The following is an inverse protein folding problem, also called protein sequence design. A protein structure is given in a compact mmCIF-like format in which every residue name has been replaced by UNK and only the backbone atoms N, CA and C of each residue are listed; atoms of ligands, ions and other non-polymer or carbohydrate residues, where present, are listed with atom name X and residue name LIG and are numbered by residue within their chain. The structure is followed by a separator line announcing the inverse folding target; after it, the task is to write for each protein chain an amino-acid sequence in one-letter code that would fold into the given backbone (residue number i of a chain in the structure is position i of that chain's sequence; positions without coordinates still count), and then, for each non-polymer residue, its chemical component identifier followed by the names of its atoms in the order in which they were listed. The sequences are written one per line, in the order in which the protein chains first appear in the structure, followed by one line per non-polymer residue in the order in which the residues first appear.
data_IF_605998870222
#
_entry.id   IF_605998870222
#
_cell.length_a   1.000
_cell.length_b   1.000
_cell.length_c   1.000
_cell.angle_alpha   90.00
_cell.angle_beta   90.00
_cell.angle_gamma   90.00
#
_symmetry.space_group_name_H-M   'P 1'
#
loop_
_entity.id
_entity.type
_entity.pdbx_description
1 polymer ?
#
# COMPACT_ATOMS: atom_id res chain seq x y z
N UNK A 1 -20.35 28.23 -33.58
CA UNK A 1 -21.50 27.59 -34.37
C UNK A 1 -22.80 27.20 -33.34
N UNK A 2 -23.75 27.54 -33.29
CA UNK A 2 -24.92 27.40 -32.58
C UNK A 2 -25.59 25.81 -33.32
N UNK A 3 -25.19 24.61 -32.52
CA UNK A 3 -25.90 23.62 -32.77
C UNK A 3 -27.04 23.67 -32.68
N UNK A 4 -27.86 23.51 -33.74
CA UNK A 4 -29.31 23.63 -34.14
C UNK A 4 -29.58 21.86 -33.03
N UNK A 5 -30.23 22.37 -32.05
CA UNK A 5 -31.04 21.28 -31.41
C UNK A 5 -32.08 20.97 -32.40
N UNK A 6 -31.74 18.98 -32.55
CA UNK A 6 -32.33 18.43 -33.29
C UNK A 6 -34.33 18.05 -32.81
N UNK A 7 -34.79 18.12 -33.88
CA UNK A 7 -36.19 18.27 -33.75
C UNK A 7 -36.61 16.35 -33.58
N UNK A 8 -37.36 16.20 -32.34
CA UNK A 8 -37.13 14.90 -31.94
C UNK A 8 -38.74 13.88 -32.18
N UNK A 9 -39.47 14.76 -32.96
CA UNK A 9 -41.35 14.69 -32.78
C UNK A 9 -41.41 13.34 -33.59
N UNK A 10 -40.59 12.87 -34.50
CA UNK A 10 -40.64 12.05 -35.35
C UNK A 10 -40.13 10.61 -34.68
N UNK A 11 -39.09 10.82 -34.43
CA UNK A 11 -38.91 10.13 -33.36
C UNK A 11 -39.94 9.36 -32.30
N UNK A 12 -40.42 10.16 -31.39
CA UNK A 12 -41.25 10.19 -30.30
C UNK A 12 -42.73 9.86 -30.61
N UNK A 13 -43.20 9.96 -31.70
CA UNK A 13 -44.92 9.80 -32.54
C UNK A 13 -44.37 8.17 -33.16
N UNK A 14 -43.05 7.80 -33.71
CA UNK A 14 -42.74 6.37 -34.02
C UNK A 14 -42.79 5.48 -32.47
N UNK A 15 -41.92 6.06 -31.78
CA UNK A 15 -42.21 5.23 -30.50
C UNK A 15 -42.92 4.92 -29.97
N UNK A 16 -44.17 6.23 -30.12
CA UNK A 16 -45.57 5.73 -29.04
C UNK A 16 -46.31 4.99 -29.90
N UNK A 17 -45.85 5.18 -31.31
CA UNK A 17 -46.66 3.95 -32.12
C UNK A 17 -46.14 2.30 -31.90
N UNK A 18 -45.06 2.30 -32.48
CA UNK A 18 -44.63 1.12 -32.24
C UNK A 18 -42.66 0.87 -32.20
N UNK A 19 -42.53 0.64 -30.93
CA UNK A 19 -41.09 0.88 -30.29
C UNK A 19 -40.29 -0.35 -31.48
N UNK A 20 -40.63 -1.82 -32.11
CA UNK A 20 -40.18 -2.81 -32.25
C UNK A 20 -39.89 -2.21 -33.82
N UNK A 21 -40.69 -0.85 -34.13
CA UNK A 21 -40.53 -0.45 -35.51
C UNK A 21 -39.54 0.40 -36.25
N UNK A 22 -38.46 0.44 -35.56
CA UNK A 22 -36.83 1.23 -35.00
C UNK A 22 -35.88 -0.59 -35.48
N UNK A 23 -34.92 0.58 -36.82
CA UNK A 23 -33.88 0.03 -36.92
C UNK A 23 -32.90 0.51 -35.89
N UNK A 24 -31.42 -0.24 -35.96
CA UNK A 24 -30.27 0.05 -34.75
C UNK A 24 -29.68 1.58 -35.35
N UNK A 25 -29.82 2.66 -36.28
CA UNK A 25 -29.54 3.34 -36.31
C UNK A 25 -30.68 4.64 -35.63
N UNK A 26 -31.47 4.28 -35.94
CA UNK A 26 -32.76 4.93 -35.39
C UNK A 26 -32.47 4.99 -34.01
N UNK A 27 -32.61 4.23 -33.36
CA UNK A 27 -32.76 3.91 -32.26
C UNK A 27 -31.37 4.54 -31.04
N UNK A 28 -30.10 4.12 -31.78
CA UNK A 28 -29.21 4.95 -31.45
C UNK A 28 -28.86 6.60 -31.60
N UNK A 29 -29.54 6.93 -32.70
CA UNK A 29 -29.67 8.51 -33.09
C UNK A 29 -31.02 8.84 -32.11
N UNK A 30 -32.20 8.69 -31.68
CA UNK A 30 -32.86 8.66 -30.46
C UNK A 30 -33.11 8.73 -29.33
N UNK A 31 -32.11 7.69 -28.70
CA UNK A 31 -31.61 7.67 -27.62
C UNK A 31 -29.95 8.78 -27.52
N UNK A 32 -29.31 8.91 -28.17
CA UNK A 32 -28.46 9.84 -28.34
C UNK A 32 -28.04 11.13 -28.41
N UNK A 33 -29.54 11.86 -29.38
CA UNK A 33 -30.12 12.96 -29.29
C UNK A 33 -31.06 13.71 -27.80
N UNK A 34 -31.66 12.59 -27.31
CA UNK A 34 -32.50 12.85 -25.88
C UNK A 34 -30.88 13.12 -24.58
N UNK A 35 -30.25 11.96 -25.02
CA UNK A 35 -28.84 12.26 -23.88
C UNK A 35 -28.54 13.92 -24.17
N UNK A 36 -27.68 14.32 -25.77
CA UNK A 36 -27.41 14.87 -25.78
C UNK A 36 -28.41 16.71 -25.17
N UNK A 37 -29.68 16.49 -25.48
CA UNK A 37 -30.49 17.42 -24.84
C UNK A 37 -31.00 17.64 -23.83
N UNK A 38 -29.96 16.75 -22.86
CA UNK A 38 -29.77 16.61 -21.14
C UNK A 38 -31.39 15.76 -20.75
N UNK A 39 -31.87 15.22 -21.68
CA UNK A 39 -33.19 14.55 -21.85
C UNK A 39 -32.97 12.86 -20.75
N UNK A 40 -31.94 13.44 -19.77
CA UNK A 40 -31.68 11.72 -19.40
C UNK A 40 -32.71 10.64 -19.21
N UNK A 41 -33.77 11.47 -18.31
CA UNK A 41 -34.91 10.27 -17.95
C UNK A 41 -35.67 9.86 -19.07
N UNK A 42 -35.80 10.82 -19.95
CA UNK A 42 -36.45 10.05 -21.14
C UNK A 42 -35.46 9.11 -21.78
N UNK A 43 -34.17 9.40 -22.20
CA UNK A 43 -33.39 8.49 -22.61
C UNK A 43 -33.15 6.94 -21.92
N UNK A 44 -33.33 7.11 -20.54
CA UNK A 44 -33.37 6.13 -20.15
C UNK A 44 -34.61 5.08 -19.78
N UNK A 45 -35.89 5.43 -20.18
CA UNK A 45 -37.21 5.14 -20.43
C UNK A 45 -37.54 4.19 -21.91
N UNK A 46 -36.56 5.28 -23.05
CA UNK A 46 -36.94 4.95 -24.01
C UNK A 46 -35.47 3.91 -24.09
N UNK A 47 -34.53 3.79 -23.92
CA UNK A 47 -33.27 2.88 -23.66
C UNK A 47 -33.91 1.52 -22.90
N UNK A 48 -35.01 1.33 -22.02
CA UNK A 48 -35.02 0.42 -21.43
C UNK A 48 -36.14 -0.62 -22.22
N UNK A 49 -37.30 0.63 -22.44
CA UNK A 49 -38.21 -0.10 -23.69
C UNK A 49 -37.56 -0.39 -24.69
N UNK A 50 -36.69 -0.51 -25.52
CA UNK A 50 -35.54 -0.91 -26.47
C UNK A 50 -35.24 -2.40 -26.12
N UNK A 51 -34.61 -1.92 -25.23
CA UNK A 51 -34.00 -3.44 -24.40
C UNK A 51 -34.95 -4.74 -24.36
N UNK A 52 -36.38 -4.14 -23.67
CA UNK A 52 -37.19 -5.52 -23.41
C UNK A 52 -38.21 -5.87 -24.34
N UNK A 53 -38.43 -4.52 -25.53
CA UNK A 53 -39.52 -5.34 -26.76
C UNK A 53 -38.64 -5.59 -28.06
N UNK A 54 -37.12 -4.43 -28.36
CA UNK A 54 -36.44 -4.96 -29.79
C UNK A 54 -34.95 -5.45 -29.15
N UNK A 55 -35.17 -6.34 -28.45
CA UNK A 55 -33.94 -6.51 -27.55
C UNK A 55 -32.46 -7.31 -28.79
N UNK A 56 -32.68 -7.13 -30.45
CA UNK A 56 -31.73 -7.25 -31.42
C UNK A 56 -31.20 -6.14 -31.57
N UNK A 57 -31.64 -4.48 -31.07
CA UNK A 57 -31.40 -3.24 -31.32
C UNK A 57 -29.70 -2.78 -30.23
N UNK A 58 -28.60 -2.88 -30.75
CA UNK A 58 -27.42 -2.60 -30.21
C UNK A 58 -26.44 -1.38 -30.10
N UNK A 59 -27.15 -0.48 -30.93
CA UNK A 59 -26.29 0.44 -31.12
C UNK A 59 -26.51 1.74 -29.92
N UNK A 60 -27.64 1.51 -29.87
CA UNK A 60 -28.16 2.30 -28.39
C UNK A 60 -27.40 2.03 -27.28
N UNK A 61 -26.70 1.27 -27.22
CA UNK A 61 -26.99 0.74 -25.47
C UNK A 61 -25.57 1.85 -24.78
N UNK A 62 -24.26 2.07 -25.45
CA UNK A 62 -23.88 2.76 -24.82
C UNK A 62 -24.16 4.21 -24.63
N UNK A 63 -25.16 4.89 -25.46
CA UNK A 63 -25.97 6.02 -25.04
C UNK A 63 -26.70 5.80 -23.94
N UNK A 64 -27.53 5.02 -23.87
CA UNK A 64 -28.31 4.30 -23.18
C UNK A 64 -27.48 4.45 -21.71
N UNK A 65 -26.64 3.89 -21.18
CA UNK A 65 -25.73 4.02 -20.59
C UNK A 65 -24.99 5.34 -19.87
N UNK A 66 -24.88 5.64 -20.75
CA UNK A 66 -24.41 7.21 -20.79
C UNK A 66 -25.67 8.10 -20.11
N UNK A 67 -26.97 7.99 -20.24
CA UNK A 67 -28.30 8.37 -19.66
C UNK A 67 -28.11 8.22 -18.14
N UNK A 68 -28.12 7.10 -17.89
CA UNK A 68 -28.32 6.34 -16.57
C UNK A 68 -26.88 6.72 -15.65
N UNK A 69 -25.46 7.22 -16.17
CA UNK A 69 -24.22 7.56 -15.67
C UNK A 69 -24.50 8.64 -15.54
N UNK A 70 -24.90 9.80 -16.30
CA UNK A 70 -25.22 11.45 -16.26
C UNK A 70 -26.24 11.64 -15.24
N UNK A 71 -27.31 10.70 -15.02
CA UNK A 71 -28.34 11.09 -14.16
C UNK A 71 -27.98 10.52 -12.44
N UNK A 72 -27.47 9.45 -12.67
CA UNK A 72 -27.35 8.98 -11.40
C UNK A 72 -26.08 8.23 -10.76
N UNK A 73 -24.43 8.66 -11.34
CA UNK A 73 -23.62 7.72 -11.24
C UNK A 73 -22.37 9.28 -11.11
N UNK A 74 -22.50 10.20 -12.29
CA UNK A 74 -22.17 11.43 -12.53
C UNK A 74 -22.67 12.71 -11.45
N UNK A 75 -22.86 12.12 -9.86
CA UNK A 75 -23.63 13.32 -9.28
C UNK A 75 -22.28 13.52 -8.07
N UNK A 76 -22.69 14.15 -6.76
CA UNK A 76 -21.17 14.45 -5.96
C UNK A 76 -21.40 13.29 -4.81
N UNK A 77 -20.73 13.56 -3.99
CA UNK A 77 -20.45 12.24 -2.74
C UNK A 77 -21.88 12.28 -1.84
N UNK A 78 -22.08 13.42 -1.58
CA UNK A 78 -23.40 14.02 -0.55
C UNK A 78 -24.61 12.95 -1.52
N UNK A 79 -24.83 13.47 -3.04
CA UNK A 79 -26.49 12.30 -3.39
C UNK A 79 -26.08 11.12 -3.68
N UNK A 80 -24.63 10.77 -3.84
CA UNK A 80 -24.78 9.34 -3.12
C UNK A 80 -24.93 8.35 -2.30
N UNK A 81 -24.37 9.41 -0.86
CA UNK A 81 -25.07 8.40 0.42
C UNK A 81 -26.23 9.05 0.75
N UNK A 82 -26.77 9.96 0.03
CA UNK A 82 -28.47 10.27 0.73
C UNK A 82 -29.04 8.66 -0.11
N UNK A 83 -28.43 7.80 -1.74
CA UNK A 83 -29.11 6.85 -1.99
C UNK A 83 -27.85 6.09 -2.36
N UNK A 84 -26.99 5.22 -1.86
CA UNK A 84 -26.27 4.32 -1.85
C UNK A 84 -26.54 3.10 -2.78
N UNK A 85 -27.60 2.89 -2.44
CA UNK A 85 -28.59 1.39 -3.10
C UNK A 85 -28.65 1.84 -4.40
N UNK A 86 -29.60 3.05 -4.71
CA UNK A 86 -29.62 2.84 -5.92
C UNK A 86 -28.70 3.32 -6.91
N UNK A 87 -27.52 4.02 -6.13
CA UNK A 87 -26.12 4.34 -6.91
C UNK A 87 -25.74 3.09 -7.47
N UNK A 88 -25.36 1.91 -7.02
CA UNK A 88 -24.99 0.82 -7.35
C UNK A 88 -26.03 -0.56 -7.81
N UNK A 89 -27.16 -0.11 -7.66
CA UNK A 89 -28.36 -0.96 -8.73
C UNK A 89 -27.98 -0.03 -9.83
N UNK A 90 -27.91 0.83 -9.79
CA UNK A 90 -27.62 1.62 -11.32
C UNK A 90 -26.14 1.22 -12.07
N UNK A 91 -24.97 1.40 -11.34
CA UNK A 91 -23.68 0.95 -11.80
C UNK A 91 -23.74 -0.79 -12.48
N UNK A 92 -24.25 -1.34 -11.27
CA UNK A 92 -24.58 -3.09 -11.85
C UNK A 92 -25.48 -3.08 -12.85
N UNK A 93 -26.74 -2.18 -13.61
CA UNK A 93 -27.47 -2.46 -14.71
C UNK A 93 -26.38 -1.92 -15.75
N UNK A 94 -25.56 -0.68 -15.55
CA UNK A 94 -24.58 -0.03 -16.71
C UNK A 94 -23.57 -1.43 -16.64
N UNK A 95 -22.84 -2.28 -16.42
CA UNK A 95 -22.03 -3.37 -16.20
C UNK A 95 -22.72 -4.86 -16.58
N UNK A 96 -23.99 -4.96 -16.76
CA UNK A 96 -24.35 -5.81 -17.07
C UNK A 96 -24.84 -5.75 -18.88
N UNK A 97 -25.03 -4.43 -19.10
CA UNK A 97 -25.97 -3.54 -20.43
C UNK A 97 -24.13 -3.38 -21.31
N UNK A 98 -23.41 -2.65 -21.04
CA UNK A 98 -22.16 -2.17 -21.70
C UNK A 98 -21.27 -2.96 -21.61
N UNK A 99 -20.25 -3.12 -22.66
CA UNK A 99 -19.15 -3.59 -22.58
C UNK A 99 -17.70 -2.66 -22.56
N UNK A 100 -16.90 -3.10 -22.17
CA UNK A 100 -15.77 -2.36 -21.86
C UNK A 100 -14.88 -2.41 -23.09
N UNK A 101 -15.21 -0.80 -23.75
CA UNK A 101 -14.95 -0.65 -25.36
C UNK A 101 -14.81 0.75 -25.39
N UNK A 102 -13.98 1.59 -26.13
CA UNK A 102 -13.83 2.60 -26.43
C UNK A 102 -15.09 3.33 -26.14
N UNK A 103 -15.13 4.52 -25.99
CA UNK A 103 -16.68 5.24 -25.34
C UNK A 103 -17.67 4.78 -24.51
N UNK A 104 -17.42 4.02 -23.77
CA UNK A 104 -18.55 3.21 -22.82
C UNK A 104 -18.34 4.03 -21.31
N UNK A 105 -19.87 4.02 -21.14
CA UNK A 105 -19.72 4.39 -19.54
C UNK A 105 -19.39 3.55 -18.37
N UNK A 106 -19.14 2.60 -19.14
CA UNK A 106 -19.12 1.40 -18.37
C UNK A 106 -17.32 2.09 -16.74
N UNK A 107 -16.11 1.74 -17.73
CA UNK A 107 -15.10 2.45 -16.98
C UNK A 107 -14.98 3.74 -15.96
N UNK A 108 -16.13 4.79 -16.60
CA UNK A 108 -16.22 5.95 -15.61
C UNK A 108 -16.88 5.96 -14.77
N UNK A 109 -18.17 4.87 -14.73
CA UNK A 109 -19.10 4.18 -13.68
C UNK A 109 -18.42 3.98 -12.46
N UNK A 110 -17.53 3.26 -12.94
CA UNK A 110 -16.66 2.05 -11.69
C UNK A 110 -16.01 3.14 -11.33
N UNK A 111 -14.72 3.84 -12.11
CA UNK A 111 -13.80 4.47 -11.63
C UNK A 111 -14.75 5.90 -10.94
N UNK A 112 -16.43 6.94 -10.88
CA UNK A 112 -16.81 7.02 -9.98
C UNK A 112 -16.96 6.54 -8.57
N UNK A 113 -17.41 5.06 -8.58
CA UNK A 113 -17.49 4.64 -7.56
C UNK A 113 -16.63 4.23 -6.74
N UNK A 114 -15.44 3.37 -7.20
CA UNK A 114 -13.75 3.45 -6.43
C UNK A 114 -13.42 4.86 -6.09
N UNK A 115 -13.36 6.12 -6.84
CA UNK A 115 -13.39 7.38 -6.09
C UNK A 115 -14.57 7.17 -4.59
N UNK A 116 -15.79 7.25 -4.62
CA UNK A 116 -16.40 7.43 -3.49
C UNK A 116 -16.00 7.04 -2.59
N UNK A 117 -15.65 5.16 -2.64
CA UNK A 117 -15.27 4.36 -1.55
C UNK A 117 -14.07 4.26 -0.87
N UNK A 118 -13.30 5.24 -1.37
CA UNK A 118 -12.00 5.33 -1.28
C UNK A 118 -11.70 6.60 -0.38
N UNK A 119 -12.58 7.31 -0.12
CA UNK A 119 -12.83 8.37 0.32
C UNK A 119 -13.52 8.38 1.78
N UNK A 120 -14.37 6.98 1.91
CA UNK A 120 -15.04 6.87 3.13
C UNK A 120 -13.54 6.33 3.85
N UNK A 121 -13.93 7.43 5.66
CA UNK A 121 -13.35 6.49 6.74
C UNK A 121 -14.31 5.72 7.61
N UNK A 122 -14.13 4.74 7.87
CA UNK A 122 -13.06 3.70 7.36
C UNK A 122 -13.10 3.26 5.99
N UNK A 123 -12.31 2.70 5.06
CA UNK A 123 -12.45 2.47 3.44
C UNK A 123 -13.06 0.93 3.19
N UNK A 124 -14.45 0.98 2.82
CA UNK A 124 -14.36 -0.45 2.34
C UNK A 124 -13.80 -1.47 0.62
N UNK A 125 -12.85 -1.97 1.57
CA UNK A 125 -11.54 -2.77 0.37
C UNK A 125 -12.44 -3.39 -0.33
N UNK A 126 -13.66 -4.81 0.06
CA UNK A 126 -14.29 -5.67 -0.24
C UNK A 126 -15.34 -5.21 -1.25
N UNK A 127 -15.77 -3.93 -1.17
CA UNK A 127 -16.61 -3.22 -2.24
C UNK A 127 -15.34 -2.15 -3.21
N UNK A 128 -14.59 -1.94 -2.64
CA UNK A 128 -13.38 -1.94 -3.83
C UNK A 128 -12.94 -2.56 -4.36
N UNK A 129 -12.61 -3.62 -4.08
CA UNK A 129 -12.27 -4.69 -5.38
C UNK A 129 -13.46 -5.47 -5.94
N UNK A 130 -14.49 -5.02 -6.02
CA UNK A 130 -15.87 -6.32 -6.71
C UNK A 130 -16.36 -4.84 -7.09
N UNK A 131 -15.95 -3.57 -7.08
CA UNK A 131 -16.05 -2.14 -8.46
C UNK A 131 -15.23 -2.68 -9.61
N UNK A 132 -14.03 -2.92 -9.11
CA UNK A 132 -12.67 -3.30 -9.89
C UNK A 132 -12.48 -4.92 -10.63
N UNK A 133 -13.13 -5.67 -9.94
CA UNK A 133 -13.60 -6.97 -10.63
C UNK A 133 -14.37 -6.61 -12.48
N UNK A 134 -15.36 -6.06 -12.19
CA UNK A 134 -15.79 -5.32 -13.18
C UNK A 134 -15.78 -4.95 -14.53
N UNK A 135 -13.68 -4.63 -14.26
CA UNK A 135 -13.15 -3.95 -15.12
C UNK A 135 -11.93 -5.36 -15.64
N UNK A 136 -11.70 -5.32 -17.08
CA UNK A 136 -11.16 -6.15 -17.64
C UNK A 136 -9.40 -5.58 -17.59
N UNK A 137 -8.65 -5.83 -16.73
CA UNK A 137 -7.27 -4.90 -16.51
C UNK A 137 -6.31 -4.81 -17.80
N UNK A 138 -6.28 -5.96 -18.53
CA UNK A 138 -5.63 -6.09 -19.99
C UNK A 138 -5.78 -4.79 -20.80
N UNK A 139 -7.49 -4.76 -20.59
CA UNK A 139 -7.38 -3.85 -22.08
C UNK A 139 -7.58 -2.02 -21.51
N UNK A 140 -7.57 -1.88 -20.25
CA UNK A 140 -7.15 -0.71 -19.61
C UNK A 140 -6.48 0.32 -19.93
N UNK A 141 -6.54 1.71 -20.59
CA UNK A 141 -5.42 1.93 -20.89
C UNK A 141 -4.02 2.37 -20.34
N UNK A 142 -2.86 2.46 -20.75
CA UNK A 142 -1.61 2.14 -19.77
C UNK A 142 -0.45 3.14 -20.30
N UNK A 143 -1.21 4.84 -20.88
CA UNK A 143 -0.92 5.76 -21.36
C UNK A 143 -0.77 6.92 -20.03
N UNK A 144 -0.17 7.25 -19.36
CA UNK A 144 -0.28 8.38 -17.84
C UNK A 144 -1.05 9.39 -18.26
N UNK A 145 -1.72 10.45 -18.07
CA UNK A 145 -3.15 11.60 -18.74
C UNK A 145 -2.15 12.84 -18.12
N UNK A 146 -2.30 13.95 -18.72
CA UNK A 146 -1.69 15.83 -18.13
C UNK A 146 -2.75 15.88 -17.65
N UNK A 147 -3.31 16.89 -16.94
CA UNK A 147 -4.29 17.79 -16.87
C UNK A 147 -4.29 18.79 -17.64
N UNK A 148 -5.32 19.74 -17.10
CA UNK A 148 -4.77 20.91 -17.85
C UNK A 148 -3.81 22.00 -17.60
N UNK A 149 -3.62 22.20 -16.46
CA UNK A 149 -2.24 22.93 -15.80
C UNK A 149 -1.01 22.02 -15.91
N UNK A 150 -1.01 20.98 -16.96
CA UNK A 150 0.13 20.08 -16.84
C UNK A 150 0.64 19.48 -16.03
N UNK A 151 0.01 19.07 -15.24
CA UNK A 151 0.40 17.89 -14.38
C UNK A 151 -0.15 16.52 -14.80
N UNK A 152 1.09 15.48 -15.02
CA UNK A 152 0.89 14.15 -15.56
C UNK A 152 0.43 12.95 -14.17
N UNK A 153 -0.32 12.37 -14.61
CA UNK A 153 -1.38 11.35 -13.86
C UNK A 153 -0.93 10.08 -13.90
N UNK A 154 -0.84 9.32 -12.99
CA UNK A 154 -1.31 7.87 -13.05
C UNK A 154 -2.00 6.97 -14.67
N UNK A 155 -1.79 5.80 -15.40
CA UNK A 155 -2.45 5.70 -16.22
C UNK A 155 -3.23 4.98 -15.66
N UNK A 156 -4.71 4.66 -16.34
CA UNK A 156 -5.92 3.82 -16.05
C UNK A 156 -5.83 2.42 -15.36
N UNK A 157 -4.29 1.99 -15.95
CA UNK A 157 -3.97 0.62 -15.95
C UNK A 157 -3.22 0.48 -14.70
N UNK A 158 -2.61 1.49 -14.46
CA UNK A 158 -1.64 1.58 -13.16
C UNK A 158 -2.15 2.07 -12.08
N UNK A 159 -3.20 2.62 -12.16
CA UNK A 159 -4.42 2.74 -11.13
C UNK A 159 -5.26 1.77 -10.73
N UNK A 160 -5.87 0.88 -11.84
CA UNK A 160 -6.51 -0.50 -11.31
C UNK A 160 -5.64 -1.22 -10.84
N UNK A 161 -4.20 -1.69 -10.89
CA UNK A 161 -3.35 -2.58 -10.55
C UNK A 161 -2.86 -2.05 -9.08
N UNK A 162 -2.40 -0.27 -8.72
CA UNK A 162 -2.43 0.10 -7.45
C UNK A 162 -3.24 -0.54 -6.32
N UNK A 163 -4.64 -0.20 -6.84
CA UNK A 163 -6.78 -0.78 -5.56
C UNK A 163 -6.33 -1.57 -5.67
N UNK A 164 -6.28 -2.72 -6.81
CA UNK A 164 -6.76 -3.50 -6.80
C UNK A 164 -5.79 -5.25 -5.96
N UNK A 165 -4.64 -4.70 -5.94
CA UNK A 165 -3.58 -5.27 -4.82
C UNK A 165 -3.74 -4.51 -3.67
N UNK A 166 -3.82 -3.53 -3.52
CA UNK A 166 -4.12 -3.17 -2.04
C UNK A 166 -5.39 -3.50 -1.31
N UNK A 167 -6.77 -3.62 -2.08
CA UNK A 167 -7.81 -3.65 -1.86
C UNK A 167 -8.02 -5.62 -1.45
N UNK A 168 -6.81 -6.15 -2.09
CA UNK A 168 -7.02 -7.79 -1.73
C UNK A 168 -5.79 -7.76 -0.73
N UNK A 169 -4.70 -7.17 -0.65
CA UNK A 169 -3.95 -7.42 0.75
C UNK A 169 -5.20 -6.94 1.81
N UNK A 170 -5.70 -5.45 1.93
CA UNK A 170 -6.51 -5.39 2.53
C UNK A 170 -7.64 -6.35 3.28
N UNK A 171 -8.21 -6.93 2.24
CA UNK A 171 -9.34 -8.34 2.39
C UNK A 171 -8.30 -9.69 3.15
N UNK A 172 -7.24 -9.43 3.04
CA UNK A 172 -6.52 -10.76 2.94
C UNK A 172 -6.59 -11.75 2.29
N UNK A 173 -6.60 -11.32 0.79
CA UNK A 173 -6.55 -12.45 0.10
C UNK A 173 -5.50 -12.46 -0.44
N UNK A 174 -4.43 -13.23 0.28
CA UNK A 174 -3.17 -12.88 0.10
C UNK A 174 -2.68 -13.76 -1.04
N UNK A 175 -3.06 -15.05 -1.60
CA UNK A 175 -2.57 -15.42 -2.85
C UNK A 175 -2.91 -14.70 -4.01
N UNK A 176 -4.46 -14.34 -3.88
CA UNK A 176 -4.54 -13.58 -5.87
C UNK A 176 -3.85 -12.16 -5.15
N UNK A 177 -3.66 -11.83 -4.12
CA UNK A 177 -2.31 -9.94 -4.40
C UNK A 177 -1.47 -10.49 -4.61
N UNK A 178 -0.74 -11.78 -4.30
CA UNK A 178 0.59 -11.71 -5.17
C UNK A 178 0.24 -12.67 -6.46
N UNK A 179 -0.67 -13.10 -7.34
CA UNK A 179 -0.72 -13.20 -8.15
C UNK A 179 -1.07 -12.05 -9.11
N UNK A 180 -1.61 -10.94 -8.82
CA UNK A 180 -2.11 -9.38 -9.20
C UNK A 180 -0.89 -8.94 -9.24
N UNK A 181 -0.27 -9.02 -8.04
CA UNK A 181 1.04 -8.17 -7.93
C UNK A 181 2.22 -9.07 -9.03
N UNK A 182 2.44 -10.02 -9.48
CA UNK A 182 3.38 -10.35 -10.27
C UNK A 182 2.86 -10.12 -11.61
N UNK A 183 1.74 -10.40 -11.80
CA UNK A 183 1.28 -9.96 -13.10
C UNK A 183 1.75 -8.28 -13.63
N UNK A 184 1.45 -7.09 -12.41
CA UNK A 184 1.78 -5.88 -12.52
C UNK A 184 3.06 -5.90 -12.53
N UNK A 185 4.10 -6.40 -12.03
CA UNK A 185 5.58 -6.44 -11.64
C UNK A 185 6.05 -6.59 -13.23
N UNK A 186 5.64 -7.35 -13.97
CA UNK A 186 5.58 -7.81 -15.52
C UNK A 186 5.42 -6.35 -16.62
N UNK A 187 4.43 -5.66 -16.11
CA UNK A 187 3.90 -5.15 -17.04
C UNK A 187 5.39 -3.42 -17.17
N UNK A 188 5.24 -2.88 -18.53
CA UNK A 188 5.98 -2.15 -18.88
C UNK A 188 5.32 -0.77 -18.94
N UNK A 189 4.80 -1.01 -17.67
CA UNK A 189 4.14 0.81 -17.11
C UNK A 189 5.45 1.79 -16.83
N UNK A 190 4.74 3.05 -17.09
CA UNK A 190 5.35 4.05 -16.22
C UNK A 190 4.66 4.32 -14.52
N UNK A 191 5.49 4.09 -14.08
CA UNK A 191 4.86 4.21 -12.42
C UNK A 191 4.91 5.25 -11.66
N UNK A 192 4.45 5.85 -11.32
CA UNK A 192 4.11 7.21 -10.50
C UNK A 192 4.26 6.99 -9.37
N UNK A 193 4.32 8.44 -8.30
CA UNK A 193 4.76 8.24 -6.80
C UNK A 193 4.64 7.23 -5.72
N UNK A 194 5.66 6.51 -6.24
CA UNK A 194 5.89 4.91 -5.30
C UNK A 194 5.18 3.93 -5.60
N UNK A 195 3.95 3.98 -6.54
CA UNK A 195 3.09 2.25 -6.69
C UNK A 195 3.93 1.27 -6.54
N UNK A 196 4.63 1.18 -7.69
CA UNK A 196 5.63 0.31 -7.94
C UNK A 196 6.10 -0.17 -6.47
N UNK A 197 6.93 0.39 -5.49
CA UNK A 197 7.30 -0.14 -4.22
C UNK A 197 6.10 -0.14 -3.18
N UNK A 198 4.95 0.24 -3.33
CA UNK A 198 3.83 0.04 -2.72
C UNK A 198 3.40 -1.54 -2.96
N UNK A 199 2.97 -1.80 -4.27
CA UNK A 199 2.50 -2.89 -4.91
C UNK A 199 4.00 -4.15 -4.80
N UNK A 200 4.95 -3.87 -4.61
CA UNK A 200 5.84 -5.26 -3.83
C UNK A 200 5.94 -5.24 -2.12
N UNK A 201 5.42 -4.15 -1.57
CA UNK A 201 5.26 -4.27 -0.23
C UNK A 201 3.98 -4.97 0.31
N UNK A 202 3.10 -5.02 -0.68
CA UNK A 202 1.77 -5.78 -0.43
C UNK A 202 2.27 -7.31 -1.11
N UNK A 203 2.62 -7.59 -1.89
CA UNK A 203 3.35 -8.69 -2.24
C UNK A 203 4.06 -9.38 -1.42
N UNK A 204 5.11 -8.39 -0.68
CA UNK A 204 6.35 -9.29 0.39
C UNK A 204 5.55 -9.63 1.60
N UNK A 205 4.18 -8.62 2.00
CA UNK A 205 3.98 -8.95 3.00
C UNK A 205 2.91 -9.77 2.99
N UNK A 206 1.96 -9.91 1.83
CA UNK A 206 1.42 -11.50 1.42
C UNK A 206 1.96 -12.76 1.30
N UNK A 207 3.49 -12.48 1.27
CA UNK A 207 4.52 -13.63 1.10
C UNK A 207 4.64 -14.41 2.19
N UNK A 208 4.73 -13.49 3.41
CA UNK A 208 4.69 -13.46 4.51
C UNK A 208 3.79 -14.05 5.04
N UNK A 209 3.10 -13.84 4.96
CA UNK A 209 1.22 -14.70 5.24
C UNK A 209 0.91 -15.77 4.80
N UNK A 210 1.14 -16.27 3.40
CA UNK A 210 0.90 -17.67 3.29
C UNK A 210 2.45 -18.42 3.33
N UNK A 211 3.53 -18.07 3.88
CA UNK A 211 4.64 -18.78 4.04
C UNK A 211 5.73 -19.11 3.56
N UNK A 212 5.98 -18.11 2.20
CA UNK A 212 6.84 -18.12 1.53
C UNK A 212 8.25 -17.08 1.62
N UNK A 213 8.71 -17.29 2.85
CA UNK A 213 9.31 -16.44 3.68
C UNK A 213 10.91 -16.07 2.88
N UNK A 214 11.50 -16.99 1.95
CA UNK A 214 12.87 -16.21 1.34
C UNK A 214 12.12 -15.71 -0.13
N UNK A 215 10.90 -15.69 -0.78
CA UNK A 215 10.53 -14.85 -1.99
C UNK A 215 10.57 -13.44 -0.90
N UNK A 216 9.80 -13.30 0.29
CA UNK A 216 9.24 -12.53 1.23
C UNK A 216 10.54 -11.59 1.28
N UNK A 217 11.48 -12.09 1.99
CA UNK A 217 12.90 -11.57 2.00
C UNK A 217 13.21 -11.28 1.15
N UNK A 218 13.84 -11.57 -0.39
CA UNK A 218 14.07 -11.15 -1.70
C UNK A 218 13.80 -9.68 -2.14
N UNK A 219 11.89 -9.32 -1.59
CA UNK A 219 11.32 -8.37 -1.88
C UNK A 219 11.63 -7.36 -0.71
N UNK A 220 11.58 -7.92 0.27
CA UNK A 220 11.78 -6.45 1.11
C UNK A 220 13.36 -5.96 1.21
N UNK A 221 14.26 -6.58 1.35
CA UNK A 221 15.52 -6.38 0.93
C UNK A 221 15.58 -5.64 -0.46
N UNK A 222 14.94 -5.45 -1.61
CA UNK A 222 15.00 -5.05 -2.97
C UNK A 222 13.74 -3.10 -1.83
N UNK A 223 13.46 -3.12 -0.97
CA UNK A 223 12.65 -2.52 -0.70
C UNK A 223 13.30 -1.33 0.58
N UNK A 224 14.14 -1.62 0.49
CA UNK A 224 15.01 -0.98 1.98
C UNK A 224 15.39 0.54 2.18
N UNK A 225 15.03 1.10 1.26
CA UNK A 225 14.57 2.79 1.01
C UNK A 225 13.20 3.01 1.52
N UNK A 226 12.44 1.98 1.10
CA UNK A 226 11.01 2.59 1.36
C UNK A 226 10.20 2.07 2.89
N UNK A 227 9.46 3.26 2.96
CA UNK A 227 9.63 3.50 4.86
C UNK A 227 7.80 2.95 4.54
N UNK A 228 7.43 2.07 4.78
CA UNK A 228 5.96 1.49 4.98
C UNK A 228 5.04 1.29 6.66
N UNK A 229 4.17 1.86 7.04
CA UNK A 229 3.97 1.55 8.35
C UNK A 229 4.63 0.62 9.18
N UNK A 230 4.84 -0.76 8.90
CA UNK A 230 4.43 -1.83 9.23
C UNK A 230 5.54 -3.21 8.86
N UNK A 231 6.48 -2.33 8.20
CA UNK A 231 7.68 -3.13 7.13
C UNK A 231 8.50 -3.73 8.42
N UNK A 232 8.76 -3.54 9.62
CA UNK A 232 9.25 -3.72 11.03
C UNK A 232 8.58 -5.27 11.42
N UNK A 233 7.31 -5.46 11.81
CA UNK A 233 6.42 -6.31 12.11
C UNK A 233 6.53 -7.80 11.13
N UNK A 234 6.19 -7.37 9.49
CA UNK A 234 6.48 -8.53 8.73
C UNK A 234 7.89 -8.89 8.10
N UNK A 235 8.80 -8.20 8.88
CA UNK A 235 9.98 -8.83 9.01
C UNK A 235 10.18 -9.44 10.20
N UNK A 236 10.14 -8.73 11.15
CA UNK A 236 10.34 -9.41 12.20
C UNK A 236 9.66 -10.65 12.33
N UNK A 237 8.58 -10.95 12.05
CA UNK A 237 7.41 -12.32 11.82
C UNK A 237 8.07 -13.58 10.95
N UNK A 238 8.80 -13.10 9.75
CA UNK A 238 9.22 -13.63 8.24
C UNK A 238 10.57 -14.41 9.54
N UNK A 239 11.36 -13.70 10.37
CA UNK A 239 12.82 -13.70 10.59
C UNK A 239 12.28 -14.80 11.38
N UNK A 240 11.09 -14.82 12.40
CA UNK A 240 11.31 -15.87 13.64
C UNK A 240 9.92 -17.18 13.26
N UNK A 241 9.72 -17.09 12.19
CA UNK A 241 9.31 -18.39 11.28
C UNK A 241 10.40 -19.53 10.53
N UNK A 242 11.21 -18.45 10.28
CA UNK A 242 12.23 -19.36 9.51
C UNK A 242 13.50 -19.65 10.57
N UNK A 243 13.10 -19.53 11.64
CA UNK A 243 13.99 -19.97 13.07
C UNK A 243 15.58 -19.29 12.83
N UNK A 244 15.47 -17.91 12.48
CA UNK A 244 16.34 -16.77 12.90
C UNK A 244 16.29 -15.71 13.48
N UNK A 245 16.33 -16.48 14.93
CA UNK A 245 16.00 -15.19 16.29
C UNK A 245 16.84 -14.15 15.97
N UNK A 246 18.02 -14.40 16.14
CA UNK A 246 19.26 -13.41 15.96
C UNK A 246 18.75 -11.85 14.57
N UNK A 247 18.74 -12.56 13.60
CA UNK A 247 18.25 -11.77 12.78
C UNK A 247 16.93 -10.59 12.69
N UNK A 248 16.24 -11.64 13.67
CA UNK A 248 15.05 -10.59 13.90
C UNK A 248 14.75 -9.85 15.28
N UNK A 249 15.78 -10.20 15.89
CA UNK A 249 15.69 -9.51 16.95
C UNK A 249 17.10 -8.39 16.65
N UNK A 250 18.23 -8.79 15.96
CA UNK A 250 18.60 -6.91 15.42
C UNK A 250 18.27 -6.20 14.92
N UNK A 251 17.00 -6.75 13.67
CA UNK A 251 16.52 -5.83 13.26
C UNK A 251 15.28 -5.30 13.72
N UNK A 252 14.55 -5.73 14.97
CA UNK A 252 13.68 -5.09 15.67
C UNK A 252 14.18 -3.99 16.35
N UNK A 253 15.46 -4.51 17.04
CA UNK A 253 16.32 -3.51 18.15
C UNK A 253 16.96 -2.04 17.44
N UNK A 254 17.33 -2.59 15.66
CA UNK A 254 17.54 -1.05 14.91
C UNK A 254 16.65 -0.25 14.71
N UNK A 255 15.11 -1.10 14.43
CA UNK A 255 14.21 -0.19 14.24
C UNK A 255 13.80 0.74 15.32
N UNK A 256 13.97 -0.08 16.80
CA UNK A 256 13.47 0.40 17.68
C UNK A 256 14.10 2.23 18.30
N UNK A 257 15.86 1.48 18.09
CA UNK A 257 16.70 2.37 18.16
C UNK A 257 16.36 4.11 16.94
N UNK A 258 16.32 3.90 16.06
CA UNK A 258 16.40 4.50 14.77
C UNK A 258 14.48 5.50 15.08
N UNK A 259 13.70 4.84 15.43
CA UNK A 259 12.63 5.60 15.42
C UNK A 259 11.92 6.13 16.74
N UNK A 260 12.85 5.90 17.60
CA UNK A 260 12.76 6.77 19.09
C UNK A 260 11.26 6.19 19.31
N UNK A 261 10.59 7.02 20.15
CA UNK A 261 9.73 7.26 21.26
C UNK A 261 8.48 7.55 20.18
N UNK A 262 7.06 6.69 19.73
CA UNK A 262 5.69 7.51 18.80
C UNK A 262 5.06 6.00 19.63
N UNK A 263 3.67 6.84 20.08
CA UNK A 263 2.94 6.44 20.42
C UNK A 263 2.41 4.79 19.32
N UNK A 264 2.61 5.55 18.13
CA UNK A 264 2.34 4.72 16.68
C UNK A 264 3.07 3.18 16.48
N UNK A 265 4.10 3.29 17.08
CA UNK A 265 4.88 2.42 16.98
C UNK A 265 4.66 1.32 18.16
N UNK A 266 3.40 0.88 18.39
CA UNK A 266 3.11 0.06 19.63
C UNK A 266 3.18 -1.20 18.97
N UNK A 267 3.21 -1.41 17.79
CA UNK A 267 3.70 -2.55 17.12
C UNK A 267 5.10 -3.44 17.60
N UNK A 268 6.22 -2.74 17.57
CA UNK A 268 7.27 -2.41 17.97
C UNK A 268 7.77 -2.87 19.55
N UNK A 269 6.96 -1.98 20.27
CA UNK A 269 6.79 -2.17 21.76
C UNK A 269 6.06 -3.46 22.18
N UNK A 270 5.21 -4.28 21.81
CA UNK A 270 4.86 -5.61 21.80
C UNK A 270 6.02 -6.36 21.36
N UNK A 271 6.55 -6.19 20.26
CA UNK A 271 7.71 -7.39 20.06
C UNK A 271 8.85 -7.38 20.61
N UNK A 272 9.27 -5.61 21.52
CA UNK A 272 10.46 -5.91 22.37
C UNK A 272 9.79 -6.72 23.40
N UNK A 273 8.44 -6.39 23.98
CA UNK A 273 8.20 -7.35 24.98
C UNK A 273 8.34 -8.81 24.87
N UNK A 274 8.22 -9.25 23.34
CA UNK A 274 8.08 -10.47 23.40
C UNK A 274 9.57 -11.46 23.16
N UNK A 275 10.46 -10.87 22.53
CA UNK A 275 11.77 -10.91 22.81
C UNK A 275 12.30 -10.89 24.23
N UNK A 276 11.92 -9.77 24.54
CA UNK A 276 12.64 -9.82 26.49
C UNK A 276 12.42 -11.02 27.28
N UNK A 277 10.93 -11.40 27.13
CA UNK A 277 10.56 -12.42 27.50
C UNK A 277 11.23 -13.64 27.25
N UNK A 278 11.15 -13.96 25.18
CA UNK A 278 12.03 -15.35 24.78
C UNK A 278 12.95 -15.03 25.19
N UNK A 279 14.15 -14.11 25.63
CA UNK A 279 15.40 -14.06 26.25
C UNK A 279 15.86 -14.05 27.86
N UNK A 280 14.53 -13.93 28.40
CA UNK A 280 14.26 -14.54 29.86
C UNK A 280 14.73 -12.97 30.73
N UNK A 281 14.52 -11.89 30.29
CA UNK A 281 15.29 -10.68 30.76
C UNK A 281 14.29 -9.92 31.41
N UNK A 282 13.96 -10.58 32.61
CA UNK A 282 12.83 -9.89 33.71
C UNK A 282 12.86 -7.84 33.86
N UNK A 283 13.64 -7.33 33.30
CA UNK A 283 13.43 -5.65 33.80
C UNK A 283 13.06 -5.50 32.43
N UNK A 284 13.41 -6.20 31.38
CA UNK A 284 13.64 -5.43 30.35
C UNK A 284 12.32 -6.19 30.02
N UNK A 285 11.58 -6.89 29.80
CA UNK A 285 10.31 -7.44 29.96
C UNK A 285 9.20 -6.60 31.14
N UNK A 286 9.51 -6.16 32.17
CA UNK A 286 8.88 -5.25 33.01
C UNK A 286 8.55 -4.06 32.43
N UNK A 287 9.81 -3.27 31.91
CA UNK A 287 9.52 -2.41 30.84
C UNK A 287 8.61 -2.06 30.23
N UNK A 288 8.77 -3.00 29.10
CA UNK A 288 8.45 -3.32 28.01
C UNK A 288 6.46 -3.22 28.24
N UNK A 289 6.27 -4.81 29.34
CA UNK A 289 4.52 -4.47 29.68
C UNK A 289 4.03 -3.25 29.83
N UNK A 290 5.36 -2.91 31.14
CA UNK A 290 4.43 -1.35 31.56
C UNK A 290 4.09 -0.37 30.50
N UNK A 291 5.15 -0.06 29.55
CA UNK A 291 5.16 0.57 28.35
C UNK A 291 3.41 0.20 27.26
N UNK A 292 3.89 -0.89 27.12
CA UNK A 292 2.25 -1.35 26.19
C UNK A 292 1.50 -1.17 27.30
N UNK A 293 1.14 -1.59 28.25
CA UNK A 293 -0.24 -1.62 29.23
C UNK A 293 -0.82 0.06 29.13
N UNK A 294 0.62 1.07 29.26
CA UNK A 294 0.28 2.44 29.06
C UNK A 294 -0.23 3.01 27.74
N UNK A 295 0.33 2.39 26.50
CA UNK A 295 -0.43 2.86 25.30
C UNK A 295 -1.49 1.97 25.30
N UNK A 296 -1.42 0.87 25.27
CA UNK A 296 -2.98 0.43 24.98
C UNK A 296 -3.34 -0.45 26.31
N UNK A 297 -4.26 0.31 27.63
CA UNK A 297 -4.82 -0.38 28.37
C UNK A 297 -5.99 -1.65 28.37
N UNK A 298 -5.85 -2.44 27.17
CA UNK A 298 -6.76 -3.38 27.16
C UNK A 298 -6.29 -4.58 26.78
N UNK A 299 -4.84 -4.51 26.59
CA UNK A 299 -3.37 -5.41 26.12
C UNK A 299 -3.45 -5.85 27.56
N UNK A 300 -3.88 -7.56 27.52
CA UNK A 300 -3.10 -8.38 28.81
C UNK A 300 -1.65 -8.15 29.17
N UNK A 301 -1.12 -8.25 30.16
CA UNK A 301 0.16 -8.50 30.37
C UNK A 301 0.44 -9.47 31.57
N UNK A 302 1.46 -10.17 31.59
CA UNK A 302 1.79 -11.38 32.65
C UNK A 302 2.95 -10.51 33.98
N UNK A 303 3.71 -10.00 33.16
CA UNK A 303 4.63 -8.83 34.18
C UNK A 303 3.86 -8.16 35.27
N UNK A 304 4.69 -8.62 36.62
CA UNK A 304 4.37 -7.44 37.51
C UNK A 304 5.10 -5.71 37.13
N UNK A 305 4.01 -5.13 36.86
CA UNK A 305 4.47 -3.91 36.58
C UNK A 305 4.27 -2.59 37.70
N UNK A 306 3.88 -2.80 38.79
CA UNK A 306 3.26 -2.33 39.82
C UNK A 306 4.41 -1.28 40.05
N UNK A 307 5.43 -1.62 40.24
CA UNK A 307 6.88 -0.84 40.37
C UNK A 307 6.78 0.26 39.46
N UNK A 308 6.14 0.63 38.13
CA UNK A 308 5.95 1.31 37.21
C UNK A 308 4.64 2.25 36.85
N UNK A 309 3.44 1.68 38.07
CA UNK A 309 2.47 2.30 37.69
C UNK A 309 1.88 3.67 37.61
N UNK A 310 2.62 4.93 38.24
CA UNK A 310 2.39 6.23 37.99
C UNK A 310 3.85 6.80 37.08
N UNK A 311 4.53 5.87 36.20
CA UNK A 311 5.62 6.75 35.38
C UNK A 311 4.60 6.07 33.88
N UNK A 312 4.96 7.56 33.07
CA UNK A 312 4.72 8.30 31.70
C UNK A 312 5.17 7.23 31.02
N UNK A 313 4.46 6.78 29.35
CA UNK A 313 5.07 6.26 28.87
C UNK A 313 6.06 6.87 27.88
N UNK A 314 6.97 8.07 27.67
CA UNK A 314 8.27 8.55 27.64
C UNK A 314 9.25 8.19 28.76
N UNK A 315 8.58 8.43 29.96
CA UNK A 315 9.94 8.03 31.14
C UNK A 315 9.82 6.17 30.72
N UNK A 316 8.69 5.80 31.03
CA UNK A 316 9.17 4.01 30.47
C UNK A 316 9.91 3.82 29.27
N UNK A 317 9.78 4.77 28.09
CA UNK A 317 10.78 4.58 26.76
C UNK A 317 11.93 4.51 27.37
N UNK A 318 12.38 5.87 27.53
CA UNK A 318 13.24 6.24 27.73
C UNK A 318 14.43 5.11 28.97
N UNK A 319 13.87 4.34 29.79
CA UNK A 319 14.01 3.52 30.86
C UNK A 319 14.45 2.12 30.00
N UNK A 320 13.79 1.91 29.23
CA UNK A 320 13.45 0.64 28.60
C UNK A 320 15.05 0.68 27.44
N UNK A 321 14.88 1.98 26.66
CA UNK A 321 15.68 2.49 25.90
C UNK A 321 17.17 2.09 26.36
N UNK A 322 17.36 2.64 27.42
CA UNK A 322 18.56 2.40 28.43
C UNK A 322 18.98 1.11 28.45
N UNK A 323 17.68 0.59 29.18
CA UNK A 323 18.04 -1.06 29.52
C UNK A 323 18.89 -2.02 28.12
N UNK A 324 17.98 -2.12 27.16
CA UNK A 324 18.13 -2.52 25.68
C UNK A 324 19.41 -2.32 25.13
N UNK A 325 19.75 -0.83 25.22
CA UNK A 325 21.15 -0.39 24.00
C UNK A 325 22.77 -0.58 25.05
N UNK A 326 22.17 -0.22 26.08
CA UNK A 326 23.52 -0.85 27.06
C UNK A 326 23.72 -1.87 27.77
N UNK A 327 22.91 -3.03 26.95
CA UNK A 327 23.26 -4.32 27.17
C UNK A 327 22.48 -5.55 25.52
N UNK A 328 23.32 -5.15 24.35
CA UNK A 328 22.93 -5.32 23.57
C UNK A 328 23.22 -7.30 23.35
N UNK A 329 24.54 -7.31 23.82
CA UNK A 329 24.92 -8.67 23.96
C UNK A 329 23.84 -9.88 24.41
N UNK A 330 23.29 -8.93 25.60
CA UNK A 330 21.97 -10.07 26.30
C UNK A 330 20.83 -10.27 25.45
N UNK A 331 20.75 -9.84 23.92
CA UNK A 331 19.92 -9.87 23.47
C UNK A 331 20.08 -10.44 21.58
N UNK A 332 21.11 -10.03 20.88
CA UNK A 332 21.85 -9.98 19.99
C UNK A 332 23.40 -10.38 19.85
N UNK A 333 23.66 -10.57 18.58
CA UNK A 333 24.74 -11.09 18.26
C UNK A 333 26.04 -9.76 18.08
N UNK A 334 26.90 -9.91 18.75
CA UNK A 334 27.59 -8.69 18.49
C UNK A 334 29.28 -8.83 18.09
N UNK A 335 29.89 -8.04 17.08
CA UNK A 335 31.01 -8.53 16.46
C UNK A 335 32.22 -6.79 17.14
N UNK A 336 33.10 -7.43 16.84
CA UNK A 336 34.14 -6.24 16.85
C UNK A 336 35.43 -6.65 15.87
N UNK A 337 34.99 -5.41 14.98
CA UNK A 337 36.01 -4.47 14.03
C UNK A 337 36.57 -3.43 13.88
N UNK A 338 37.91 -2.99 12.96
CA UNK A 338 38.75 -1.83 12.71
C UNK A 338 37.74 -0.77 11.85
N UNK A 339 37.65 0.06 12.32
CA UNK A 339 37.20 1.06 10.98
C UNK A 339 38.40 1.59 10.19
N UNK A 340 38.44 1.30 8.66
CA UNK A 340 39.36 1.28 7.77
C UNK A 340 38.85 2.55 6.61
N UNK A 341 38.03 2.82 6.81
CA UNK A 341 37.83 4.08 5.77
C UNK A 341 36.44 4.90 6.80
N UNK A 342 36.57 6.29 6.95
CA UNK A 342 35.72 7.13 7.03
C UNK A 342 35.59 8.29 6.41
N UNK A 343 34.22 8.82 5.51
CA UNK A 343 33.73 9.91 4.81
C UNK A 343 33.11 10.89 5.77
N UNK A 344 33.93 12.08 6.34
CA UNK A 344 33.61 12.75 6.91
C UNK A 344 32.55 13.38 6.54
N UNK A 345 32.61 13.82 5.03
CA UNK A 345 31.51 15.06 4.33
C UNK A 345 30.43 14.34 4.74
N UNK A 346 30.27 13.28 4.22
CA UNK A 346 29.02 11.92 3.45
C UNK A 346 28.29 11.20 4.95
N UNK A 347 29.24 11.04 6.04
CA UNK A 347 28.90 10.22 7.71
C UNK A 347 28.71 9.40 7.37
N UNK A 348 29.61 8.38 5.97
CA UNK A 348 29.35 6.96 6.25
C UNK A 348 31.07 6.16 6.25
N UNK A 349 31.41 5.04 6.54
CA UNK A 349 32.52 4.52 6.54
C UNK A 349 32.61 2.70 6.23
N UNK A 350 33.75 2.08 6.71
CA UNK A 350 33.36 0.91 6.42
C UNK A 350 34.47 -0.18 7.27
N UNK A 351 34.07 -0.88 7.70
CA UNK A 351 34.87 -1.79 8.96
C UNK A 351 35.37 -2.82 8.00
N UNK A 352 36.73 -3.25 8.57
CA UNK A 352 37.53 -4.52 7.69
C UNK A 352 37.05 -5.67 8.52
N UNK A 353 36.93 -6.44 7.47
CA UNK A 353 36.26 -7.98 7.95
C UNK A 353 37.20 -9.34 7.43
N UNK A 354 37.48 -10.06 8.29
CA UNK A 354 38.55 -11.19 7.76
C UNK A 354 37.99 -11.83 6.46
N UNK A 355 38.64 -12.06 5.63
CA UNK A 355 38.22 -12.60 4.64
C UNK A 355 36.94 -12.19 3.69
N UNK A 356 36.10 -11.08 3.93
CA UNK A 356 35.02 -10.76 3.46
C UNK A 356 35.26 -9.46 2.64
N UNK A 357 34.23 -8.88 1.93
CA UNK A 357 33.94 -7.56 1.31
C UNK A 357 33.81 -6.52 2.81
N UNK A 358 34.59 -5.06 2.61
CA UNK A 358 34.47 -4.83 3.84
C UNK A 358 32.80 -4.17 3.95
N UNK A 359 32.71 -3.87 5.60
CA UNK A 359 31.48 -3.59 6.18
C UNK A 359 30.86 -2.55 5.62
N UNK A 360 29.89 -1.79 5.26
CA UNK A 360 29.74 -0.63 5.15
C UNK A 360 28.70 0.01 6.85
N UNK A 361 28.94 1.10 7.01
CA UNK A 361 28.23 1.36 8.51
C UNK A 361 27.59 3.31 7.84
N UNK A 362 26.84 4.06 8.51
CA UNK A 362 26.77 5.67 8.95
C UNK A 362 26.83 5.70 9.58
N UNK A 363 27.16 7.32 10.00
CA UNK A 363 27.72 7.74 10.93
C UNK A 363 25.92 7.51 12.29
N UNK A 364 24.87 7.43 11.45
CA UNK A 364 23.38 7.71 12.23
C UNK A 364 23.34 5.86 12.66
N UNK A 365 24.03 5.50 12.84
CA UNK A 365 24.17 3.94 12.99
C UNK A 365 24.92 3.72 14.03
N UNK A 366 25.67 4.48 14.86
CA UNK A 366 26.31 4.80 16.56
C UNK A 366 24.98 4.68 17.21
N UNK A 367 25.09 4.29 18.75
CA UNK A 367 24.08 4.12 19.30
C UNK A 367 24.10 5.99 20.51
N UNK A 368 25.76 5.57 20.74
CA UNK A 368 26.04 7.39 21.40
C UNK A 368 26.80 8.13 19.96
N UNK A 369 26.12 9.52 20.30
CA UNK A 369 26.66 10.43 18.87
C UNK A 369 28.23 10.41 18.98
N UNK A 370 28.72 9.43 19.04
CA UNK A 370 30.65 8.99 18.96
C UNK A 370 31.14 9.71 17.49
N UNK A 371 32.09 10.74 17.79
CA UNK A 371 33.21 10.75 16.75
C UNK A 371 33.77 9.84 16.13
N UNK A 372 33.42 9.07 15.36
CA UNK A 372 34.17 8.24 15.04
C UNK A 372 35.26 8.75 14.07
N UNK A 373 36.21 7.98 14.05
CA UNK A 373 37.85 7.90 13.82
C UNK A 373 38.19 6.37 13.09
N UNK A 374 38.86 7.00 11.52
CA UNK A 374 39.86 6.01 11.16
C UNK A 374 40.79 5.33 12.33
N UNK A 375 40.54 3.80 12.22
CA UNK A 375 41.20 2.77 13.21
C UNK A 375 40.80 2.58 14.50
N UNK A 376 39.43 3.64 15.00
CA UNK A 376 39.21 2.94 16.01
C UNK A 376 38.51 1.33 15.37
N UNK A 377 38.45 0.57 17.03
CA UNK A 377 37.91 -0.30 17.29
C UNK A 377 36.46 -0.40 17.70
N UNK A 378 35.53 -0.83 16.64
CA UNK A 378 34.11 -1.01 17.46
C UNK A 378 33.41 -2.50 17.58
N UNK A 379 32.74 -2.47 18.11
CA UNK A 379 31.32 -3.19 18.27
C UNK A 379 30.44 -3.03 17.76
N UNK A 380 29.67 -4.30 16.66
CA UNK A 380 28.49 -3.89 16.08
C UNK A 380 27.60 -5.17 15.70
N UNK A 381 26.82 -4.74 15.54
CA UNK A 381 25.81 -6.06 14.79
C UNK A 381 25.35 -5.85 13.45
N UNK A 382 25.34 -7.03 12.52
CA UNK A 382 25.46 -7.17 11.31
C UNK A 382 23.12 -7.38 10.44
N UNK A 383 23.20 -6.41 10.20
CA UNK A 383 21.81 -6.65 9.32
C UNK A 383 21.69 -6.56 8.05
N UNK A 384 20.89 -7.86 7.28
CA UNK A 384 20.79 -8.00 6.07
C UNK A 384 20.63 -6.49 5.04
N UNK A 385 21.08 -5.93 3.79
CA UNK A 385 21.08 -4.99 3.35
C UNK A 385 20.95 -5.51 1.79
N UNK A 386 21.12 -4.12 0.94
CA UNK A 386 21.14 -4.08 -0.62
C UNK A 386 22.27 -3.39 -1.29
N UNK A 387 22.95 -3.93 -1.77
CA UNK A 387 23.65 -2.78 -2.91
C UNK A 387 22.81 -2.22 -4.11
N UNK A 388 22.24 -1.00 -4.06
CA UNK A 388 21.21 -0.33 -5.19
C UNK A 388 22.30 -0.32 -6.26
N UNK A 389 23.75 0.13 -6.13
CA UNK A 389 24.77 0.23 -7.29
C UNK A 389 24.77 -1.12 -8.06
N UNK A 390 25.43 -2.13 -7.02
CA UNK A 390 25.36 -3.66 -7.59
C UNK A 390 24.39 -4.28 -8.34
N UNK A 391 23.03 -4.11 -7.15
CA UNK A 391 21.37 -4.75 -7.57
C UNK A 391 21.66 -6.29 -7.01
N UNK A 392 22.26 -6.01 -5.96
CA UNK A 392 22.52 -7.58 -5.28
C UNK A 392 22.51 -7.38 -3.72
N UNK A 393 21.87 -8.41 -2.96
CA UNK A 393 22.01 -8.51 -1.38
C UNK A 393 23.69 -8.33 -1.57
N UNK A 394 23.49 -7.19 0.40
CA UNK A 394 24.95 -7.15 0.89
C UNK A 394 24.32 -7.38 2.49
N UNK A 395 25.18 -6.83 3.19
CA UNK A 395 25.06 -6.83 5.03
C UNK A 395 25.59 -5.20 5.23
N UNK A 396 25.24 -4.62 6.09
CA UNK A 396 25.70 -3.98 6.95
C UNK A 396 26.24 -3.81 8.55
N UNK A 397 27.02 -3.03 9.01
CA UNK A 397 27.07 -2.82 10.20
C UNK A 397 25.93 -2.43 10.95
N UNK A 398 25.36 -2.24 12.45
CA UNK A 398 24.55 -0.99 12.72
C UNK A 398 24.84 -1.41 14.28
N UNK A 399 24.06 -0.24 14.89
CA UNK A 399 24.41 -0.47 16.60
C UNK A 399 25.86 -0.11 17.17
N UNK A 400 26.74 0.66 16.79
CA UNK A 400 27.71 0.38 16.77
C UNK A 400 28.03 1.10 18.16
N UNK A 401 29.12 1.04 18.60
CA UNK A 401 30.32 1.85 19.34
C UNK A 401 31.79 1.62 19.58
N UNK A 402 32.05 2.56 19.59
CA UNK A 402 33.72 2.41 20.00
C UNK A 402 34.01 1.66 21.23
N UNK A 403 34.80 0.89 21.48
CA UNK A 403 36.09 0.26 22.08
C UNK A 403 36.94 0.71 22.73
N UNK A 404 37.75 1.33 21.93
CA UNK A 404 38.85 2.03 22.37
C UNK A 404 39.33 2.92 21.50
N UNK A 405 39.99 3.65 21.13
CA UNK A 405 40.92 4.30 20.49
C UNK A 405 42.36 3.83 19.91
N UNK A 406 42.41 2.78 19.04
CA UNK A 406 43.97 2.35 18.85
C UNK A 406 44.97 3.90 18.13
N UNK A 407 45.62 3.74 19.61
CA UNK A 407 46.67 5.05 19.63
C UNK A 407 47.69 4.68 18.96
N UNK A 408 48.06 3.31 18.55
CA UNK A 408 49.29 2.56 17.91
C UNK A 408 49.28 3.65 16.82
N UNK A 409 50.35 4.62 16.65
CA UNK A 409 51.20 4.94 15.43
C UNK A 409 52.61 4.98 16.04
#
# INVERSE_FOLDING_TARGET
MDDKVKDLTAYENRFKEDPTSFNDFQAMDFVKELKNQNKNDEAIEVGRTFRQVAPELKRYINHYGFALYNRFINIDDEAIQDNEKLFFDILDEIAEVCKQERYSPLEPAVNRAVKYLTHQDPVDYNKVNDMLNKLDAPTLNDKPFVNADGVEFESFKEKWYRLKIRALFETKRYRECIEEANIALTLPLKWHHNTLNWIKYYRGSSLVEVGRYEEAEQVFLSLKNFRAAHSADVLFKLYLHTDRKDEAYTNLIYDFFRDGFDRRNLGIYKNILAMAEDKGIEKASQLAAALVKTLDPETEVTEDISAYADVDASALFDKLYSEIMYRLENYIPRQEGKVIYYNYDKEFGSILQEGEDNLFFRQSDFIDDEEVRKYDVVEYSVINSYDAKRKQPSSRAVMLRVLYEDIDY
#
